data_IF_620647585947
#
_entry.id   IF_620647585947
#
_cell.length_a   1.000
_cell.length_b   1.000
_cell.length_c   1.000
_cell.angle_alpha   90.00
_cell.angle_beta   90.00
_cell.angle_gamma   90.00
#
_symmetry.space_group_name_H-M   'P 1'
#
loop_
_entity.id
_entity.type
_entity.pdbx_description
1 polymer ?
#
# COMPACT_ATOMS: atom_id res chain seq x y z
N UNK A 1 24.93 -2.15 -1.44
CA UNK A 1 23.34 -2.18 -0.57
C UNK A 1 22.94 -0.46 -1.08
N UNK A 2 22.11 -0.70 -2.15
CA UNK A 2 21.51 0.86 -2.76
C UNK A 2 20.42 0.82 -1.89
N UNK A 3 20.18 1.98 -1.03
CA UNK A 3 19.36 2.49 -0.38
C UNK A 3 18.44 3.74 -0.77
N UNK A 4 18.03 3.00 -2.05
CA UNK A 4 16.88 3.77 -2.87
C UNK A 4 16.22 3.47 -2.67
N UNK A 5 14.94 4.16 -1.32
CA UNK A 5 13.22 4.55 -1.72
C UNK A 5 12.64 5.22 -0.47
N UNK A 6 13.39 6.51 -0.65
CA UNK A 6 12.16 7.60 0.35
C UNK A 6 11.45 8.07 -0.89
N UNK A 7 10.57 7.38 -1.09
CA UNK A 7 9.18 8.64 -1.96
C UNK A 7 8.93 9.21 -0.84
N UNK A 8 8.73 10.79 -0.91
CA UNK A 8 7.84 11.89 0.11
C UNK A 8 6.72 11.34 -0.60
N UNK A 9 6.12 11.24 0.64
CA UNK A 9 4.32 11.85 0.02
C UNK A 9 3.97 13.02 0.87
N UNK A 10 4.09 13.73 -0.42
CA UNK A 10 3.55 14.89 -1.11
C UNK A 10 3.74 16.17 0.22
N UNK A 11 4.05 17.33 -0.71
CA UNK A 11 3.87 19.06 -0.26
C UNK A 11 3.19 19.62 0.28
N UNK A 12 2.11 18.65 1.26
CA UNK A 12 1.18 19.74 1.27
C UNK A 12 1.91 20.50 2.99
N UNK A 13 1.25 21.83 3.35
CA UNK A 13 1.54 21.98 4.46
C UNK A 13 0.96 21.11 5.78
N UNK A 14 1.04 19.85 5.87
CA UNK A 14 1.39 19.38 6.87
C UNK A 14 2.22 20.20 7.50
N UNK A 15 2.00 19.88 9.12
CA UNK A 15 2.63 20.25 10.13
C UNK A 15 4.48 19.38 10.14
N UNK A 16 5.27 20.02 9.92
CA UNK A 16 6.46 19.63 9.80
C UNK A 16 7.26 18.09 10.23
N UNK A 17 6.38 17.99 10.52
CA UNK A 17 6.63 16.29 11.65
C UNK A 17 6.34 15.07 11.68
N UNK A 18 5.20 15.00 11.02
CA UNK A 18 4.71 13.44 10.72
C UNK A 18 4.41 13.00 8.94
N UNK A 19 5.30 12.46 8.79
CA UNK A 19 5.21 12.04 6.99
C UNK A 19 5.31 10.31 7.31
N UNK A 20 4.51 9.25 6.83
CA UNK A 20 4.23 8.15 7.02
C UNK A 20 5.48 7.55 5.66
N UNK A 21 5.89 6.42 6.49
CA UNK A 21 6.73 5.84 5.45
C UNK A 21 6.86 3.99 5.44
N UNK A 22 7.12 4.02 4.20
CA UNK A 22 6.75 2.31 3.97
C UNK A 22 7.93 1.32 3.53
N UNK A 23 8.33 0.89 4.66
CA UNK A 23 9.69 -0.10 4.67
C UNK A 23 9.61 -1.13 3.81
N UNK A 24 10.61 -1.64 2.83
CA UNK A 24 11.07 -3.25 2.65
C UNK A 24 11.95 -3.36 3.89
N UNK A 25 12.12 -5.04 4.20
CA UNK A 25 12.50 -5.77 5.11
C UNK A 25 12.71 -6.46 4.67
N UNK A 26 13.74 -7.55 5.48
CA UNK A 26 13.89 -8.95 4.49
C UNK A 26 14.23 -10.09 5.87
N UNK A 27 13.53 -11.39 5.90
CA UNK A 27 13.82 -12.20 6.74
C UNK A 27 14.15 -13.22 6.29
N UNK A 28 15.51 -14.07 6.89
CA UNK A 28 15.69 -15.73 6.51
C UNK A 28 16.51 -16.38 7.15
N UNK A 29 15.74 -17.49 7.21
CA UNK A 29 15.99 -18.48 8.39
C UNK A 29 16.32 -19.90 7.84
N UNK A 30 17.30 -20.22 8.71
CA UNK A 30 18.04 -21.59 7.76
C UNK A 30 18.01 -22.80 8.93
N UNK A 31 17.81 -23.82 9.19
CA UNK A 31 18.24 -24.89 9.96
C UNK A 31 19.27 -26.02 9.22
N UNK A 32 20.45 -26.05 9.59
CA UNK A 32 21.34 -26.76 9.12
C UNK A 32 22.00 -27.67 10.05
N UNK A 33 22.73 -29.04 9.14
CA UNK A 33 23.37 -29.86 10.63
C UNK A 33 23.82 -30.96 9.46
N UNK A 34 24.67 -31.91 10.33
CA UNK A 34 25.30 -33.13 9.99
C UNK A 34 23.77 -34.01 10.14
N UNK A 35 23.42 -34.37 10.94
CA UNK A 35 22.43 -35.23 11.25
C UNK A 35 21.25 -34.58 12.39
N UNK A 36 19.86 -35.12 12.81
CA UNK A 36 18.92 -35.19 13.61
C UNK A 36 19.35 -34.48 15.13
N UNK A 37 20.12 -34.77 15.43
CA UNK A 37 21.18 -34.30 17.07
C UNK A 37 22.38 -33.31 16.77
N UNK A 38 22.83 -32.73 15.81
CA UNK A 38 23.70 -32.28 15.59
C UNK A 38 23.42 -30.94 14.27
N UNK A 39 22.53 -30.16 14.84
CA UNK A 39 22.32 -28.89 13.71
C UNK A 39 22.11 -27.74 14.56
N UNK A 40 21.78 -26.79 13.67
CA UNK A 40 22.16 -24.89 14.20
C UNK A 40 21.28 -24.33 13.40
N UNK A 41 20.42 -23.69 13.92
CA UNK A 41 19.18 -22.76 13.30
C UNK A 41 19.72 -21.61 12.95
N UNK A 42 20.12 -20.86 11.96
CA UNK A 42 20.21 -19.36 11.92
C UNK A 42 19.09 -18.41 11.53
N UNK A 43 18.89 -17.50 12.03
CA UNK A 43 18.12 -16.65 11.85
C UNK A 43 18.72 -15.09 11.10
N UNK A 44 18.34 -14.28 9.96
CA UNK A 44 18.65 -12.98 9.20
C UNK A 44 17.45 -12.12 9.46
N UNK A 45 17.49 -11.69 10.98
CA UNK A 45 16.50 -10.24 11.11
C UNK A 45 16.67 -9.81 10.76
N UNK A 46 15.97 -8.19 10.40
CA UNK A 46 15.98 -6.90 10.26
C UNK A 46 15.00 -6.73 11.51
N UNK A 47 15.12 -5.63 12.49
CA UNK A 47 14.71 -5.02 13.85
C UNK A 47 14.81 -3.80 13.88
N UNK A 48 15.09 -3.04 12.80
CA UNK A 48 15.29 -1.59 13.26
C UNK A 48 13.89 -1.07 13.42
N UNK A 49 12.89 -1.32 12.52
CA UNK A 49 11.67 -0.59 12.71
C UNK A 49 10.67 -1.29 14.18
N UNK A 50 11.41 -2.08 14.78
CA UNK A 50 10.67 -2.67 16.54
C UNK A 50 10.98 -1.17 17.04
N UNK A 51 10.45 -0.47 17.11
CA UNK A 51 10.34 0.93 18.03
C UNK A 51 10.05 0.52 19.34
N UNK A 52 10.93 0.90 20.68
CA UNK A 52 10.51 0.90 22.03
C UNK A 52 9.63 2.11 22.13
N UNK A 53 8.22 1.43 21.87
CA UNK A 53 7.38 2.70 22.39
C UNK A 53 6.85 2.27 24.32
N UNK A 54 7.09 1.07 24.51
CA UNK A 54 6.97 1.01 25.85
C UNK A 54 7.98 0.32 26.63
N UNK A 55 8.51 0.53 28.06
CA UNK A 55 9.55 0.09 28.66
C UNK A 55 10.01 -1.57 28.78
N UNK A 56 9.44 -2.03 27.62
CA UNK A 56 9.44 -3.77 27.33
C UNK A 56 10.29 -3.81 26.36
N UNK A 57 11.37 -4.69 26.25
CA UNK A 57 11.97 -4.59 24.82
C UNK A 57 11.05 -5.40 23.93
N UNK A 58 10.91 -4.94 22.72
CA UNK A 58 10.17 -6.01 21.34
C UNK A 58 10.73 -7.14 21.60
N UNK A 59 9.97 -8.33 20.78
CA UNK A 59 9.96 -9.73 20.71
C UNK A 59 11.50 -9.98 19.94
N UNK A 60 12.40 -9.53 18.76
CA UNK A 60 13.13 -9.52 18.32
C UNK A 60 14.81 -8.68 18.74
N UNK A 61 14.32 -8.17 19.32
CA UNK A 61 15.54 -6.74 20.33
C UNK A 61 16.50 -8.03 21.22
N UNK A 62 17.78 -7.29 21.07
CA UNK A 62 18.87 -8.19 21.71
C UNK A 62 18.36 -8.15 23.34
N UNK A 63 18.04 -6.82 23.55
CA UNK A 63 17.99 -6.10 24.90
C UNK A 63 16.34 -6.96 25.80
N UNK A 64 15.75 -7.85 25.08
CA UNK A 64 14.86 -8.74 25.49
C UNK A 64 15.48 -9.85 26.07
N UNK A 65 16.18 -10.72 25.29
CA UNK A 65 17.12 -12.11 25.48
C UNK A 65 18.12 -11.91 26.45
N UNK A 66 18.67 -10.77 26.61
CA UNK A 66 19.22 -9.87 28.20
C UNK A 66 18.80 -10.06 29.26
N UNK A 67 17.56 -9.77 28.99
CA UNK A 67 16.40 -9.54 30.32
C UNK A 67 15.74 -10.61 30.81
N UNK A 68 15.43 -11.82 29.71
CA UNK A 68 14.87 -13.34 29.87
C UNK A 68 16.35 -13.83 30.48
N UNK A 69 17.29 -14.13 30.17
CA UNK A 69 18.86 -14.10 30.66
C UNK A 69 18.62 -13.83 32.02
N UNK A 70 18.38 -12.66 32.61
CA UNK A 70 18.75 -12.09 34.07
C UNK A 70 17.77 -12.86 34.98
N UNK A 71 16.37 -13.26 34.45
CA UNK A 71 15.15 -14.02 34.87
C UNK A 71 15.50 -15.34 35.27
N UNK A 72 16.21 -15.88 34.67
CA UNK A 72 16.62 -17.36 34.84
C UNK A 72 16.21 -18.09 33.56
N UNK A 73 15.35 -17.48 32.66
CA UNK A 73 14.80 -17.95 31.48
C UNK A 73 15.69 -17.86 30.11
N UNK A 74 15.42 -19.25 29.59
CA UNK A 74 16.47 -19.00 28.39
C UNK A 74 15.23 -19.40 26.62
N UNK A 75 15.04 -18.03 25.98
CA UNK A 75 14.38 -17.60 25.28
C UNK A 75 14.50 -18.14 24.31
N UNK A 76 13.91 -18.94 23.07
CA UNK A 76 14.59 -19.12 21.78
C UNK A 76 14.36 -17.74 20.89
N UNK A 77 15.47 -17.54 20.48
CA UNK A 77 15.05 -16.42 19.43
C UNK A 77 14.36 -16.48 18.11
N UNK A 78 14.66 -17.37 17.81
CA UNK A 78 14.11 -17.56 16.16
C UNK A 78 12.75 -17.87 16.34
N UNK A 79 12.47 -18.18 17.89
CA UNK A 79 11.01 -18.46 17.93
C UNK A 79 10.07 -16.80 18.94
N UNK A 80 10.89 -15.84 18.14
CA UNK A 80 10.44 -14.73 19.03
C UNK A 80 10.29 -14.90 20.67
N UNK A 81 10.85 -15.41 21.03
CA UNK A 81 11.03 -16.04 22.72
C UNK A 81 9.85 -16.35 23.17
N UNK A 82 9.08 -16.79 22.32
CA UNK A 82 7.64 -17.67 22.82
C UNK A 82 7.83 -18.63 23.50
N UNK A 83 8.96 -19.28 23.69
CA UNK A 83 9.25 -20.67 23.83
C UNK A 83 10.28 -21.12 24.68
N UNK A 84 10.33 -21.81 25.96
CA UNK A 84 11.69 -22.10 26.72
C UNK A 84 12.25 -23.34 25.79
N UNK A 85 13.29 -23.37 25.74
CA UNK A 85 14.16 -23.70 25.32
C UNK A 85 14.29 -24.93 25.67
N UNK A 86 14.27 -25.48 27.44
CA UNK A 86 14.63 -26.27 28.02
C UNK A 86 13.16 -27.68 28.35
N UNK A 87 11.92 -27.18 26.97
CA UNK A 87 10.89 -27.64 27.31
C UNK A 87 10.72 -28.61 26.21
N UNK A 88 11.16 -28.23 25.21
CA UNK A 88 10.91 -28.28 23.28
C UNK A 88 11.50 -29.25 22.86
N UNK A 89 10.90 -30.28 22.20
CA UNK A 89 11.71 -31.00 21.51
C UNK A 89 12.31 -30.62 20.22
N UNK A 90 13.41 -31.00 20.28
CA UNK A 90 14.80 -30.66 19.11
C UNK A 90 14.78 -30.88 18.00
N UNK A 91 13.82 -31.83 17.32
CA UNK A 91 13.71 -31.97 16.17
C UNK A 91 13.81 -31.13 15.02
N UNK A 92 14.75 -30.89 13.86
CA UNK A 92 15.54 -30.16 13.26
C UNK A 92 14.53 -29.70 12.31
N UNK A 93 13.14 -30.46 11.82
CA UNK A 93 12.24 -30.66 11.19
C UNK A 93 10.97 -29.63 11.34
N UNK A 94 10.59 -30.18 12.72
CA UNK A 94 9.40 -29.75 13.48
C UNK A 94 9.92 -28.09 13.89
N UNK A 95 11.12 -27.90 14.53
CA UNK A 95 11.36 -26.88 14.19
C UNK A 95 11.86 -25.74 13.30
N UNK A 96 12.09 -26.46 13.12
CA UNK A 96 12.04 -25.03 11.02
C UNK A 96 10.87 -24.97 11.07
N UNK A 97 9.80 -26.01 10.70
CA UNK A 97 8.66 -25.27 10.31
C UNK A 97 7.25 -24.17 11.54
N UNK A 98 7.96 -24.56 12.64
CA UNK A 98 7.45 -23.62 13.76
C UNK A 98 8.15 -22.36 13.75
N UNK A 99 9.17 -22.21 13.62
CA UNK A 99 9.53 -20.48 13.07
C UNK A 99 9.10 -20.58 11.43
N UNK A 100 8.67 -20.80 11.07
CA UNK A 100 8.26 -20.69 9.83
C UNK A 100 7.05 -20.00 9.81
N UNK A 101 6.13 -20.96 10.51
CA UNK A 101 4.86 -20.29 11.32
C UNK A 101 4.58 -19.49 11.95
N UNK A 102 6.14 -18.75 12.92
CA UNK A 102 6.06 -17.63 13.75
C UNK A 102 6.01 -16.56 12.98
N UNK A 103 6.94 -16.60 12.23
CA UNK A 103 8.02 -15.64 11.06
C UNK A 103 6.59 -14.76 10.11
N UNK A 104 5.73 -15.98 9.98
CA UNK A 104 4.97 -15.78 8.47
C UNK A 104 3.86 -15.02 9.15
N UNK A 105 3.14 -15.59 10.63
CA UNK A 105 2.68 -14.84 11.27
C UNK A 105 2.82 -13.37 11.60
N UNK A 106 4.20 -13.07 11.78
CA UNK A 106 4.43 -11.76 12.15
C UNK A 106 4.58 -10.85 10.91
N UNK A 107 4.76 -11.61 9.43
CA UNK A 107 4.42 -10.89 8.22
C UNK A 107 3.00 -10.32 7.75
N UNK A 108 2.71 -11.44 8.08
CA UNK A 108 0.70 -11.24 8.35
C UNK A 108 0.48 -9.48 9.37
N UNK A 109 0.97 -10.17 10.24
CA UNK A 109 0.70 -8.91 11.46
C UNK A 109 0.93 -7.39 10.42
N UNK A 110 2.19 -7.23 10.06
CA UNK A 110 2.72 -5.72 9.39
C UNK A 110 2.01 -5.52 7.80
N UNK A 111 1.54 -6.51 7.34
CA UNK A 111 0.28 -6.61 5.88
C UNK A 111 -0.38 -5.73 6.51
N UNK A 112 -1.01 -6.82 6.96
CA UNK A 112 -2.50 -6.08 8.22
C UNK A 112 -2.81 -4.68 8.68
N UNK A 113 -1.46 -4.52 9.17
CA UNK A 113 -0.91 -3.07 9.70
C UNK A 113 -0.82 -1.69 8.74
N UNK A 114 -0.05 -2.51 7.66
CA UNK A 114 0.44 -1.45 6.54
C UNK A 114 -1.86 -1.27 5.70
N UNK A 115 -2.07 -1.99 5.23
CA UNK A 115 -3.12 -2.32 4.67
C UNK A 115 -4.26 -1.23 5.45
N UNK A 116 -4.34 -1.45 7.10
CA UNK A 116 -5.13 -1.02 7.98
C UNK A 116 -4.90 1.17 7.72
N UNK A 117 -3.59 1.15 7.57
CA UNK A 117 -3.07 2.47 7.27
C UNK A 117 -3.45 3.03 6.14
N UNK A 118 -3.52 2.28 4.62
CA UNK A 118 -3.36 2.94 3.86
C UNK A 118 -5.19 2.86 3.03
N UNK A 119 -6.18 2.02 3.81
CA UNK A 119 -7.39 2.07 3.72
C UNK A 119 -7.56 3.00 3.79
N UNK A 120 -7.06 3.63 5.43
CA UNK A 120 -7.88 5.12 5.75
C UNK A 120 -7.09 6.43 4.70
N UNK A 121 -5.74 6.05 4.43
CA UNK A 121 -5.79 6.92 3.58
C UNK A 121 -6.70 7.59 2.47
N UNK A 122 -6.69 6.34 1.83
CA UNK A 122 -7.53 6.31 0.08
C UNK A 122 -9.01 6.45 0.52
N UNK A 123 -9.72 5.98 2.23
CA UNK A 123 -10.87 6.58 2.42
C UNK A 123 -10.82 7.94 2.72
N UNK A 124 -10.13 8.82 3.02
CA UNK A 124 -10.12 9.95 3.31
C UNK A 124 -9.79 10.81 1.43
N UNK A 125 -9.19 10.29 0.77
CA UNK A 125 -8.80 11.08 -0.69
C UNK A 125 -10.32 10.64 -1.31
N UNK A 126 -10.70 9.62 -0.77
CA UNK A 126 -12.12 9.57 -1.84
C UNK A 126 -12.77 10.66 -1.55
N UNK A 127 -13.00 11.20 -0.39
CA UNK A 127 -13.89 11.89 0.74
C UNK A 127 -13.56 13.35 0.05
N UNK A 128 -12.21 13.80 0.21
CA UNK A 128 -11.67 14.83 -0.38
C UNK A 128 -11.86 14.89 -2.15
N UNK A 129 -11.98 14.33 -3.08
CA UNK A 129 -12.11 14.36 -4.29
C UNK A 129 -13.79 14.34 -4.83
N UNK A 130 -14.67 13.40 -3.73
CA UNK A 130 -16.07 13.77 -4.54
C UNK A 130 -16.33 14.98 -3.94
N UNK A 131 -15.94 15.65 -2.70
CA UNK A 131 -15.88 17.54 -2.13
C UNK A 131 -15.37 18.07 -3.37
N UNK A 132 -14.34 17.86 -3.53
CA UNK A 132 -13.80 18.99 -5.10
C UNK A 132 -14.26 18.77 -6.25
N UNK A 133 -15.18 17.61 -6.37
CA UNK A 133 -15.41 17.62 -7.58
C UNK A 133 -17.21 18.47 -7.26
N UNK A 134 -17.91 17.98 -6.31
CA UNK A 134 -18.99 18.72 -5.92
C UNK A 134 -19.05 20.23 -6.08
N UNK A 135 -17.53 20.66 -5.30
CA UNK A 135 -17.15 22.36 -5.37
C UNK A 135 -16.85 22.65 -6.50
N UNK A 136 -16.41 21.77 -7.81
CA UNK A 136 -15.98 22.06 -9.08
C UNK A 136 -17.55 22.88 -9.77
N UNK A 137 -17.89 21.49 -10.08
CA UNK A 137 -19.43 21.81 -10.63
C UNK A 137 -20.31 22.59 -9.79
N UNK A 138 -20.41 23.70 -8.51
CA UNK A 138 -21.12 24.63 -8.17
C UNK A 138 -20.17 26.03 -8.92
N UNK A 139 -18.75 26.19 -8.92
CA UNK A 139 -18.09 27.20 -9.36
C UNK A 139 -17.90 27.62 -11.11
N UNK A 140 -19.56 28.02 -11.14
CA UNK A 140 -20.03 28.39 -12.78
C UNK A 140 -19.44 29.61 -13.13
N UNK A 141 -19.59 31.00 -11.99
CA UNK A 141 -19.52 32.29 -12.92
C UNK A 141 -18.15 33.16 -12.37
N UNK A 142 -17.38 32.50 -11.89
CA UNK A 142 -15.96 32.84 -10.93
C UNK A 142 -14.92 32.65 -11.92
N UNK A 143 -13.93 32.88 -12.51
CA UNK A 143 -13.19 32.68 -13.51
C UNK A 143 -12.00 32.62 -12.45
N UNK A 144 -11.80 33.11 -11.55
CA UNK A 144 -10.56 33.23 -10.74
C UNK A 144 -11.06 31.64 -9.29
N UNK A 145 -12.22 31.29 -8.82
CA UNK A 145 -12.91 30.00 -7.99
C UNK A 145 -12.35 28.89 -8.84
N UNK A 146 -12.81 28.87 -10.38
CA UNK A 146 -12.75 27.70 -11.36
C UNK A 146 -11.33 27.77 -11.54
N UNK A 147 -10.44 28.37 -11.52
CA UNK A 147 -9.02 27.99 -11.56
C UNK A 147 -8.38 27.15 -10.70
N UNK A 148 -8.73 28.05 -9.16
CA UNK A 148 -8.57 27.59 -7.82
C UNK A 148 -9.33 26.19 -7.76
N UNK A 149 -10.08 25.52 -8.24
CA UNK A 149 -10.89 24.48 -7.59
C UNK A 149 -10.28 23.28 -9.11
N UNK A 150 -9.69 23.93 -9.63
CA UNK A 150 -9.20 23.04 -10.53
C UNK A 150 -7.84 22.50 -10.48
N UNK A 151 -6.98 23.40 -10.01
CA UNK A 151 -5.52 22.82 -8.90
C UNK A 151 -5.79 22.53 -8.05
N UNK A 152 -7.17 22.44 -7.12
CA UNK A 152 -7.20 21.41 -6.17
C UNK A 152 -7.52 20.03 -6.52
N UNK A 153 -8.31 20.12 -7.60
CA UNK A 153 -8.54 18.67 -8.41
C UNK A 153 -7.57 18.24 -9.07
N UNK A 154 -6.75 18.64 -9.88
CA UNK A 154 -5.00 18.28 -10.09
C UNK A 154 -3.78 17.54 -9.24
N UNK A 155 -4.63 18.44 -8.32
CA UNK A 155 -3.24 17.87 -6.86
C UNK A 155 -4.15 16.92 -6.08
N UNK A 156 -5.11 16.60 -6.00
CA UNK A 156 -5.82 15.57 -5.17
C UNK A 156 -5.49 14.37 -6.39
N UNK A 157 -5.67 14.73 -7.81
CA UNK A 157 -5.67 13.64 -9.15
C UNK A 157 -3.93 12.87 -9.17
N UNK A 158 -3.24 13.61 -8.87
CA UNK A 158 -1.55 13.47 -8.59
C UNK A 158 -1.98 12.66 -7.09
N UNK A 159 -2.22 12.95 -6.53
CA UNK A 159 -2.02 12.04 -5.04
C UNK A 159 -2.34 10.90 -5.36
N UNK A 160 -3.92 10.65 -5.74
CA UNK A 160 -4.31 9.50 -5.95
C UNK A 160 -4.09 8.36 -6.51
N UNK A 161 -2.92 8.82 -7.85
CA UNK A 161 -2.68 8.23 -8.93
C UNK A 161 -1.05 7.89 -8.20
N UNK A 162 -0.14 8.75 -7.55
CA UNK A 162 0.95 8.22 -6.34
C UNK A 162 0.17 6.86 -5.36
N UNK A 163 -0.42 6.99 -4.55
CA UNK A 163 -1.44 6.17 -3.50
C UNK A 163 -2.11 4.62 -4.83
N UNK A 164 -2.56 5.07 -5.90
CA UNK A 164 -2.22 3.57 -6.90
C UNK A 164 -1.37 3.13 -7.44
N UNK A 165 -0.18 3.34 -7.71
CA UNK A 165 0.65 2.92 -8.11
C UNK A 165 1.82 2.70 -6.69
N UNK A 166 1.62 3.16 -5.60
CA UNK A 166 2.40 1.69 -4.41
C UNK A 166 0.90 1.03 -4.34
N UNK A 167 -0.23 0.58 -4.20
CA UNK A 167 -0.93 0.26 -4.19
C UNK A 167 -0.84 -1.33 -5.42
N UNK A 168 -0.52 -0.70 -6.19
CA UNK A 168 0.08 -1.32 -7.28
C UNK A 168 1.57 -2.66 -6.71
N UNK A 169 1.88 -1.54 -6.53
CA UNK A 169 3.58 -2.28 -5.90
C UNK A 169 3.15 -3.39 -4.85
N UNK A 170 2.62 -2.83 -3.57
CA UNK A 170 2.05 -3.63 -2.71
C UNK A 170 1.42 -4.64 -3.01
N UNK A 171 0.32 -4.68 -3.79
CA UNK A 171 -0.34 -6.19 -4.60
C UNK A 171 0.80 -6.98 -4.79
N UNK A 172 1.48 -6.38 -6.06
CA UNK A 172 2.39 -7.31 -6.76
C UNK A 172 3.33 -8.25 -5.57
N UNK A 173 4.11 -6.92 -4.60
CA UNK A 173 4.57 -8.06 -3.46
C UNK A 173 4.41 -8.81 -2.90
N UNK A 174 3.23 -8.68 -2.11
CA UNK A 174 2.63 -9.64 -1.37
C UNK A 174 1.86 -10.83 -2.57
N UNK A 175 1.65 -10.87 -3.45
CA UNK A 175 1.24 -11.47 -4.74
C UNK A 175 2.98 -12.71 -4.96
N UNK A 176 3.68 -11.87 -4.95
CA UNK A 176 5.11 -12.72 -5.46
C UNK A 176 5.17 -13.99 -4.05
N UNK A 177 4.87 -13.63 -3.06
CA UNK A 177 4.94 -13.93 -1.79
C UNK A 177 4.24 -15.45 -1.75
N UNK A 178 2.81 -15.30 -1.97
CA UNK A 178 1.79 -15.85 -2.23
C UNK A 178 1.96 -17.22 -3.00
N UNK A 179 2.65 -16.88 -4.11
CA UNK A 179 2.93 -17.47 -5.12
C UNK A 179 3.82 -18.57 -4.83
N UNK A 180 5.17 -17.97 -4.26
CA UNK A 180 6.16 -18.99 -3.68
C UNK A 180 5.35 -20.09 -2.63
N UNK A 181 4.78 -18.76 -1.62
CA UNK A 181 4.04 -19.65 -0.59
C UNK A 181 2.96 -20.99 -1.43
N UNK A 182 2.40 -20.75 -2.43
CA UNK A 182 1.58 -22.10 -2.97
C UNK A 182 2.75 -23.03 -4.08
N UNK A 183 3.60 -22.83 -4.27
CA UNK A 183 4.78 -24.00 -4.54
C UNK A 183 5.18 -24.71 -2.93
N UNK A 184 5.60 -23.73 -1.94
CA UNK A 184 5.78 -24.62 -0.71
C UNK A 184 4.42 -25.34 -0.76
N UNK A 185 3.49 -25.00 -0.42
CA UNK A 185 2.16 -26.13 -0.32
C UNK A 185 2.33 -26.96 -0.99
N UNK A 186 2.33 -27.21 -2.19
CA UNK A 186 2.02 -27.81 -3.10
C UNK A 186 3.31 -29.15 -3.43
N UNK A 187 4.55 -28.46 -3.54
CA UNK A 187 5.80 -29.98 -3.44
C UNK A 187 5.86 -29.93 -2.54
N UNK A 188 6.74 -28.93 -1.38
CA UNK A 188 8.07 -29.13 -0.23
C UNK A 188 7.17 -29.17 1.07
N UNK A 189 5.99 -28.92 1.34
CA UNK A 189 4.98 -29.52 2.64
C UNK A 189 5.09 -30.52 2.29
N UNK A 190 5.80 -31.83 1.45
CA UNK A 190 5.75 -32.92 1.59
C UNK A 190 6.96 -33.48 2.33
N UNK A 191 7.85 -32.67 2.04
CA UNK A 191 8.68 -33.38 3.33
C UNK A 191 8.63 -33.25 4.66
N UNK A 192 7.96 -32.25 4.96
CA UNK A 192 7.17 -32.35 6.80
C UNK A 192 6.25 -33.26 6.96
N UNK A 193 5.05 -34.06 5.99
CA UNK A 193 4.41 -35.10 6.01
C UNK A 193 5.28 -36.82 6.10
N UNK A 194 6.44 -36.07 5.50
CA UNK A 194 6.94 -37.71 5.41
C UNK A 194 7.45 -38.54 7.22
N UNK A 195 7.08 -40.09 6.81
CA UNK A 195 7.37 -40.51 8.04
C UNK A 195 8.98 -41.33 7.96
N UNK A 196 9.47 -40.57 7.04
CA UNK A 196 11.18 -41.06 7.31
C UNK A 196 12.13 -41.48 7.83
N UNK A 197 11.62 -40.78 9.50
CA UNK A 197 12.37 -40.86 10.50
C UNK A 197 11.62 -40.36 11.58
N UNK A 198 11.95 -42.04 12.31
CA UNK A 198 10.44 -41.83 13.89
C UNK A 198 8.97 -41.35 13.54
N UNK A 199 8.41 -42.14 14.56
CA UNK A 199 7.12 -42.26 14.88
C UNK A 199 6.66 -40.91 15.60
N UNK A 200 6.48 -39.97 14.65
CA UNK A 200 5.98 -38.26 15.54
C UNK A 200 6.16 -37.16 14.53
N UNK A 201 7.11 -37.36 14.19
CA UNK A 201 8.35 -36.33 13.34
C UNK A 201 7.07 -35.54 12.29
N UNK A 202 5.86 -36.16 11.78
CA UNK A 202 5.51 -35.78 10.82
C UNK A 202 4.25 -34.93 11.75
N UNK A 203 3.52 -35.39 12.75
CA UNK A 203 2.40 -35.05 13.76
C UNK A 203 2.86 -33.82 14.71
N UNK A 204 4.30 -33.57 14.63
CA UNK A 204 4.21 -32.69 15.38
C UNK A 204 4.61 -31.58 14.54
N UNK A 205 4.87 -31.65 12.94
CA UNK A 205 4.73 -30.55 12.06
C UNK A 205 2.88 -30.08 11.57
N UNK A 206 2.48 -31.27 11.66
CA UNK A 206 0.37 -30.63 10.90
C UNK A 206 0.41 -29.34 11.74
N UNK A 207 0.26 -29.28 13.11
CA UNK A 207 -0.21 -27.91 13.39
C UNK A 207 0.20 -27.01 13.39
N UNK A 208 1.72 -26.34 12.70
CA UNK A 208 2.19 -25.73 12.50
C UNK A 208 1.92 -25.57 10.90
N UNK A 209 1.86 -26.48 9.98
CA UNK A 209 1.23 -26.15 8.84
C UNK A 209 -0.08 -25.96 8.74
N UNK A 210 -1.02 -26.50 9.76
CA UNK A 210 -2.29 -25.80 9.83
C UNK A 210 -2.62 -24.20 10.10
N UNK A 211 -1.54 -23.74 10.71
CA UNK A 211 -1.53 -22.36 11.14
C UNK A 211 -1.02 -21.86 9.76
N UNK A 212 0.06 -22.34 9.41
CA UNK A 212 0.65 -21.56 8.22
C UNK A 212 -0.42 -21.25 7.09
N UNK A 213 -1.20 -22.62 6.51
CA UNK A 213 -2.03 -22.20 5.87
C UNK A 213 -3.27 -21.06 6.21
N UNK A 214 -3.86 -21.38 6.91
CA UNK A 214 -4.34 -20.27 7.57
C UNK A 214 -3.86 -18.91 7.59
N UNK A 215 -2.63 -18.41 7.85
CA UNK A 215 -1.97 -17.07 7.97
C UNK A 215 -2.04 -17.43 6.53
N UNK A 216 -1.68 -18.13 5.12
CA UNK A 216 -1.34 -17.84 3.74
C UNK A 216 -2.78 -17.13 3.38
N UNK A 217 -4.14 -18.20 4.17
CA UNK A 217 -5.08 -17.26 3.67
C UNK A 217 -5.93 -16.05 3.58
N UNK A 218 -5.18 -15.43 5.63
CA UNK A 218 -5.27 -14.48 5.73
C UNK A 218 -4.70 -13.04 4.75
N UNK A 219 -3.40 -13.55 4.27
CA UNK A 219 -2.89 -12.97 3.73
C UNK A 219 -3.09 -12.62 2.04
N UNK A 220 -4.08 -13.98 1.56
CA UNK A 220 -4.79 -13.87 0.39
C UNK A 220 -5.94 -12.94 0.64
N UNK A 221 -6.35 -12.97 1.62
CA UNK A 221 -7.62 -11.49 2.09
C UNK A 221 -6.94 -10.62 1.75
N UNK A 222 -5.91 -9.50 2.35
CA UNK A 222 -5.11 -8.60 2.40
C UNK A 222 -4.99 -8.37 1.22
N UNK A 223 -4.55 -8.76 0.21
CA UNK A 223 -3.89 -8.70 -1.47
C UNK A 223 -5.00 -8.86 -2.35
N UNK A 224 -6.49 -9.32 -2.01
CA UNK A 224 -7.51 -8.73 -2.61
C UNK A 224 -8.47 -7.75 -2.22
N UNK A 225 -7.90 -6.90 -0.80
CA UNK A 225 -8.64 -6.20 -0.30
C UNK A 225 -7.81 -4.87 -0.66
N UNK A 226 -6.31 -4.89 -0.92
CA UNK A 226 -4.97 -4.03 -1.96
C UNK A 226 -5.56 -4.06 -3.11
N UNK A 227 -6.22 -5.07 -3.42
CA UNK A 227 -6.41 -4.43 -5.14
C UNK A 227 -7.98 -4.15 -5.01
N UNK A 228 -9.01 -4.31 -4.33
CA UNK A 228 -10.35 -3.17 -4.42
C UNK A 228 -9.94 -1.64 -3.95
N UNK A 229 -8.34 -1.98 -3.50
CA UNK A 229 -8.50 -0.24 -2.92
C UNK A 229 -7.97 0.33 -4.22
N UNK A 230 -7.18 -0.19 -4.89
CA UNK A 230 -5.99 0.06 -6.25
C UNK A 230 -7.56 0.16 -7.04
N UNK A 231 -8.95 -0.37 -7.55
CA UNK A 231 -9.51 -0.15 -8.33
C UNK A 231 -9.94 1.05 -7.72
N UNK A 232 -10.31 1.22 -6.64
CA UNK A 232 -10.92 3.09 -5.57
C UNK A 232 -10.10 3.60 -6.55
N UNK A 233 -8.93 3.80 -6.12
CA UNK A 233 -7.84 4.83 -7.02
C UNK A 233 -8.55 5.17 -8.47
N UNK A 234 -8.28 3.96 -9.50
CA UNK A 234 -8.63 4.02 -10.93
C UNK A 234 -10.01 4.45 -11.17
N UNK A 235 -11.11 4.29 -10.29
CA UNK A 235 -12.44 4.91 -10.58
C UNK A 235 -12.48 6.43 -10.14
N UNK A 236 -11.85 6.98 -9.06
CA UNK A 236 -11.37 8.34 -9.00
C UNK A 236 -10.91 8.91 -10.15
N UNK A 237 -9.50 8.67 -10.56
CA UNK A 237 -9.33 9.14 -11.80
C UNK A 237 -9.65 9.39 -13.06
N UNK A 238 -10.50 8.07 -13.11
CA UNK A 238 -11.67 7.64 -14.49
C UNK A 238 -12.87 9.32 -14.07
N UNK A 239 -13.21 9.61 -13.37
CA UNK A 239 -14.51 10.06 -12.58
C UNK A 239 -13.97 11.50 -13.52
N UNK A 240 -12.69 12.59 -13.14
CA UNK A 240 -12.27 13.38 -13.05
C UNK A 240 -11.92 13.98 -14.89
N UNK A 241 -12.01 12.79 -15.49
CA UNK A 241 -11.86 12.73 -17.22
C UNK A 241 -13.09 13.16 -17.93
N UNK A 242 -14.30 12.13 -17.26
CA UNK A 242 -15.49 12.29 -17.62
C UNK A 242 -15.57 13.71 -17.52
N UNK A 243 -16.26 14.77 -16.78
CA UNK A 243 -16.45 15.99 -16.20
C UNK A 243 -15.34 16.49 -17.29
N UNK A 244 -14.05 16.59 -17.21
CA UNK A 244 -13.50 17.79 -17.68
C UNK A 244 -13.39 17.81 -19.08
N UNK A 245 -14.15 16.51 -19.79
CA UNK A 245 -14.47 16.20 -21.21
C UNK A 245 -16.04 16.57 -21.64
N UNK A 246 -17.19 16.88 -20.54
CA UNK A 246 -18.00 17.32 -20.88
C UNK A 246 -18.15 19.14 -20.52
N UNK A 247 -17.09 19.93 -20.20
CA UNK A 247 -17.00 21.32 -20.19
C UNK A 247 -16.47 21.37 -21.39
N UNK A 248 -15.14 21.15 -22.21
CA UNK A 248 -14.84 21.13 -23.86
C UNK A 248 -16.07 21.23 -24.85
N UNK A 249 -17.19 21.02 -24.79
CA UNK A 249 -18.45 21.14 -26.08
C UNK A 249 -19.42 21.82 -26.03
N UNK A 250 -19.27 22.67 -24.93
CA UNK A 250 -20.06 23.88 -24.98
C UNK A 250 -19.58 24.49 -26.45
N UNK A 251 -20.96 24.82 -27.21
CA UNK A 251 -21.29 25.40 -28.59
C UNK A 251 -21.05 26.99 -28.76
N UNK A 252 -19.54 27.25 -29.58
CA UNK A 252 -19.66 28.70 -29.62
C UNK A 252 -20.76 29.02 -30.43
N UNK A 253 -21.36 29.83 -29.36
CA UNK A 253 -22.60 30.35 -29.97
C UNK A 253 -22.24 31.32 -31.33
N UNK A 254 -22.99 31.25 -32.06
CA UNK A 254 -23.07 31.96 -33.29
C UNK A 254 -22.69 33.75 -33.38
N UNK A 255 -21.91 34.21 -32.93
CA UNK A 255 -22.15 35.62 -33.15
C UNK A 255 -22.90 36.31 -33.98
N UNK A 256 -24.08 37.17 -33.71
CA UNK A 256 -25.09 37.56 -33.92
C UNK A 256 -24.55 38.16 -35.20
N UNK A 257 -24.90 37.83 -36.44
CA UNK A 257 -24.65 38.95 -38.11
C UNK A 257 -25.83 39.41 -37.75
N UNK A 258 -25.76 40.89 -36.84
CA UNK A 258 -26.54 42.29 -37.46
C UNK A 258 -25.67 42.78 -38.41
N UNK A 259 -26.94 42.42 -39.77
CA UNK A 259 -26.88 43.51 -40.93
C UNK A 259 -27.95 44.62 -40.90
N UNK A 260 -27.49 45.22 -40.07
CA UNK A 260 -27.98 46.72 -40.39
C UNK A 260 -27.54 47.75 -41.53
N UNK A 261 -28.35 47.41 -42.62
CA UNK A 261 -28.36 48.36 -43.87
C UNK A 261 -29.07 49.80 -43.63
N UNK A 262 -28.36 50.75 -43.59
CA UNK A 262 -28.46 52.07 -43.67
C UNK A 262 -28.29 52.32 -44.70
N UNK A 263 -29.18 52.39 -45.55
CA UNK A 263 -29.82 53.51 -46.44
C UNK A 263 -29.48 55.38 -46.63
N UNK A 264 -28.63 56.12 -46.49
CA UNK A 264 -28.92 57.53 -46.94
C UNK A 264 -27.61 58.28 -47.71
N UNK A 265 -27.69 58.18 -48.77
CA UNK A 265 -27.35 59.35 -49.41
C UNK A 265 -28.04 60.03 -50.60
N UNK A 266 -28.20 61.13 -50.42
CA UNK A 266 -27.67 62.03 -51.26
C UNK A 266 -27.96 63.89 -50.88
N UNK A 267 -27.46 64.35 -50.49
CA UNK A 267 -27.55 65.93 -50.34
C UNK A 267 -28.19 66.98 -51.32
N UNK A 268 -28.48 68.80 -50.54
CA UNK A 268 -29.15 68.95 -51.50
C UNK A 268 -28.18 70.39 -52.25
N UNK A 269 -28.36 70.48 -53.19
CA UNK A 269 -27.53 71.89 -54.04
C UNK A 269 -28.29 72.82 -54.84
N UNK A 270 -29.07 73.59 -54.50
CA UNK A 270 -30.03 75.13 -55.44
C UNK A 270 -28.89 75.86 -55.96
N UNK A 271 -28.36 76.17 -57.38
CA UNK A 271 -28.72 77.18 -58.48
C UNK A 271 -27.84 78.17 -57.83
N UNK A 272 -26.98 79.23 -58.71
CA UNK A 272 -27.51 80.12 -59.58
C UNK A 272 -26.43 80.11 -60.55
N UNK A 273 -27.21 80.69 -61.88
CA UNK A 273 -26.97 81.11 -62.51
C UNK A 273 -25.90 82.40 -62.92
N UNK A 274 -25.28 82.08 -64.53
CA UNK A 274 -25.04 83.60 -64.87
C UNK A 274 -24.69 83.14 -66.13
N UNK A 275 -26.32 83.39 -67.25
CA UNK A 275 -25.98 83.90 -68.68
C UNK A 275 -27.55 84.74 -69.16
N UNK A 276 -26.96 85.47 -68.92
CA UNK A 276 -28.38 86.66 -69.83
C UNK A 276 -29.44 86.56 -69.51
#
# INVERSE_FOLDING_TARGET
MDITFMRRFTEMPIDATSFDVIYSSHLSAMVTGSDQHRWTGVAFLESWYEDVFDDEPRPDMVARYDNDKDDGLISDPLWRGRNDVMRSSWEPRSYFIRILQIRLNQINGEWESLYFHVDKVIAAALRQHKKLLDDFLLVSNSFGAQQEAERKLDECEMMVKEAGDVLRDLKRTLGETLSSAAVFTETDVNYFLHQDGRVGDAIDCMMPLSQIRKTLNKMGRTHRDIGELQGTCESMLESVHIEKEHEGDEPVGDENVVVDNYDVSTTPQCSRDFQL
#
